data_IF_933241516840
#
_entry.id   IF_933241516840
#
_cell.length_a   1.000
_cell.length_b   1.000
_cell.length_c   1.000
_cell.angle_alpha   90.00
_cell.angle_beta   90.00
_cell.angle_gamma   90.00
#
_symmetry.space_group_name_H-M   'P 1'
#
loop_
_entity.id
_entity.type
_entity.pdbx_description
1 polymer ?
#
# COMPACT_ATOMS: atom_id res chain seq x y z
N UNK A 1 47.35 -54.76 4.36
CA UNK A 1 46.73 -53.41 4.60
C UNK A 1 46.84 -52.61 4.16
N UNK A 2 45.36 -52.54 3.54
CA UNK A 2 44.85 -51.39 2.70
C UNK A 2 43.87 -50.48 3.27
N UNK A 3 45.24 -49.45 3.59
CA UNK A 3 43.96 -48.30 3.92
C UNK A 3 42.92 -47.49 3.03
N UNK A 4 41.63 -47.58 2.89
CA UNK A 4 40.58 -47.03 2.40
C UNK A 4 40.78 -45.48 2.69
N UNK A 5 40.68 -44.79 1.93
CA UNK A 5 40.51 -43.43 1.90
C UNK A 5 39.53 -42.78 1.99
N UNK A 6 38.27 -42.53 3.10
CA UNK A 6 37.08 -41.96 2.62
C UNK A 6 36.67 -41.16 2.09
N UNK A 7 35.87 -40.61 0.92
CA UNK A 7 35.24 -39.87 0.53
C UNK A 7 34.82 -38.38 0.99
N UNK A 8 35.71 -37.96 1.48
CA UNK A 8 35.20 -36.47 1.34
C UNK A 8 33.81 -35.82 0.74
N UNK A 9 32.84 -36.28 1.58
CA UNK A 9 31.77 -35.42 1.19
C UNK A 9 31.58 -33.52 1.31
N UNK A 10 32.13 -33.04 0.29
CA UNK A 10 32.23 -31.71 0.00
C UNK A 10 30.81 -31.21 -0.21
N UNK A 11 30.47 -30.22 0.78
CA UNK A 11 29.24 -29.74 0.47
C UNK A 11 28.95 -29.13 -0.24
N UNK A 12 28.24 -29.64 -1.52
CA UNK A 12 28.21 -28.29 -2.50
C UNK A 12 27.16 -27.06 -2.28
N UNK A 13 27.73 -25.83 -2.25
CA UNK A 13 27.16 -24.98 -2.15
C UNK A 13 26.25 -24.71 -3.47
N UNK A 14 25.06 -24.71 -3.07
CA UNK A 14 23.98 -24.90 -4.08
C UNK A 14 24.00 -23.71 -5.40
N UNK A 15 23.99 -23.98 -6.43
CA UNK A 15 24.34 -22.57 -7.34
C UNK A 15 23.41 -22.01 -7.54
N UNK A 16 23.86 -20.49 -7.76
CA UNK A 16 22.86 -19.55 -7.58
C UNK A 16 21.22 -19.65 -8.11
N UNK A 17 21.20 -20.19 -8.86
CA UNK A 17 19.73 -20.99 -9.85
C UNK A 17 18.81 -21.81 -8.47
N UNK A 18 19.33 -22.55 -7.78
CA UNK A 18 18.54 -23.52 -6.57
C UNK A 18 18.45 -22.52 -5.31
N UNK A 19 18.91 -21.52 -4.79
CA UNK A 19 18.60 -20.17 -3.96
C UNK A 19 17.68 -19.67 -5.02
N UNK A 20 17.14 -18.81 -5.83
CA UNK A 20 16.48 -18.29 -6.71
C UNK A 20 15.25 -19.29 -6.61
N UNK A 21 15.14 -20.16 -6.79
CA UNK A 21 14.11 -21.15 -6.51
C UNK A 21 13.25 -21.44 -5.31
N UNK A 22 14.33 -21.58 -4.05
CA UNK A 22 14.26 -21.86 -2.98
C UNK A 22 13.66 -20.64 -2.71
N UNK A 23 14.03 -19.53 -2.40
CA UNK A 23 13.42 -18.04 -2.14
C UNK A 23 11.97 -17.77 -3.04
N UNK A 24 11.82 -18.39 -4.41
CA UNK A 24 10.70 -17.82 -4.43
C UNK A 24 9.66 -19.21 -4.14
N UNK A 25 9.65 -20.28 -3.47
CA UNK A 25 8.64 -21.21 -2.78
C UNK A 25 8.57 -20.94 -1.73
N UNK A 26 9.44 -20.43 -1.01
CA UNK A 26 9.59 -19.74 0.49
C UNK A 26 8.43 -18.67 0.28
N UNK A 27 8.84 -18.01 -0.65
CA UNK A 27 8.04 -16.52 -0.73
C UNK A 27 6.63 -16.84 -1.04
N UNK A 28 5.76 -17.99 -2.22
CA UNK A 28 4.56 -18.38 -2.64
C UNK A 28 3.92 -18.77 -1.63
N UNK A 29 4.98 -19.86 -0.21
CA UNK A 29 4.31 -20.23 0.81
C UNK A 29 4.31 -19.52 2.00
N UNK A 30 4.66 -18.32 2.15
CA UNK A 30 4.34 -17.46 3.26
C UNK A 30 2.85 -16.52 2.53
N UNK A 31 2.90 -16.16 1.16
CA UNK A 31 1.86 -15.29 0.77
C UNK A 31 0.54 -16.62 0.95
N UNK A 32 0.93 -18.06 0.25
CA UNK A 32 -0.45 -18.56 0.66
C UNK A 32 -0.89 -18.59 1.81
N UNK A 33 -0.03 -18.87 3.24
CA UNK A 33 -0.18 -19.11 4.40
C UNK A 33 -1.36 -17.48 5.23
N UNK A 34 -0.16 -16.69 4.39
CA UNK A 34 -0.94 -15.17 5.09
C UNK A 34 -2.17 -14.95 4.34
N UNK A 35 -2.72 -15.51 3.05
CA UNK A 35 -4.01 -15.41 2.52
C UNK A 35 -4.68 -15.99 3.39
N UNK A 36 -4.82 -17.48 3.38
CA UNK A 36 -5.63 -18.39 4.58
C UNK A 36 -5.54 -18.12 5.58
N UNK A 37 -4.79 -17.60 6.21
CA UNK A 37 -5.45 -16.85 7.91
C UNK A 37 -5.52 -15.78 7.74
N UNK A 38 -5.62 -14.73 6.64
CA UNK A 38 -6.96 -13.33 6.62
C UNK A 38 -8.28 -14.25 6.17
N UNK A 39 -8.34 -15.01 5.69
CA UNK A 39 -9.82 -15.59 5.19
C UNK A 39 -10.19 -16.32 6.54
N UNK A 40 -9.46 -16.82 6.95
CA UNK A 40 -10.06 -17.59 8.30
C UNK A 40 -10.48 -16.96 9.50
N UNK A 41 -9.76 -15.55 9.70
CA UNK A 41 -10.03 -14.35 10.44
C UNK A 41 -10.93 -13.61 10.17
N UNK A 42 -11.18 -13.43 8.64
CA UNK A 42 -11.84 -12.30 8.05
C UNK A 42 -13.76 -12.85 8.29
N UNK A 43 -14.09 -14.35 8.72
CA UNK A 43 -14.99 -14.80 8.38
C UNK A 43 -15.75 -14.89 10.60
N UNK A 44 -15.08 -14.74 11.52
CA UNK A 44 -15.38 -14.54 13.26
C UNK A 44 -15.26 -13.04 12.99
N UNK A 45 -14.96 -11.78 12.35
CA UNK A 45 -14.92 -10.82 12.24
C UNK A 45 -15.96 -10.55 11.29
N UNK A 46 -16.40 -10.90 10.36
CA UNK A 46 -17.35 -10.45 9.59
C UNK A 46 -19.05 -11.12 10.17
N UNK A 47 -18.88 -11.93 11.18
CA UNK A 47 -20.04 -12.50 12.09
C UNK A 47 -19.93 -11.78 13.48
N UNK A 48 -18.58 -10.84 13.66
CA UNK A 48 -18.68 -10.24 15.10
C UNK A 48 -19.57 -9.07 14.24
N UNK A 49 -19.11 -8.24 13.00
CA UNK A 49 -19.42 -7.21 13.12
C UNK A 49 -21.07 -7.00 12.87
N UNK A 50 -21.61 -8.55 12.20
CA UNK A 50 -23.20 -8.55 11.75
C UNK A 50 -23.69 -8.44 13.33
N UNK A 51 -23.51 -9.52 14.12
CA UNK A 51 -23.76 -9.23 15.71
C UNK A 51 -24.41 -8.16 16.26
N UNK A 52 -23.00 -7.10 16.01
CA UNK A 52 -23.12 -5.90 16.47
C UNK A 52 -23.89 -5.23 16.01
N UNK A 53 -24.16 -4.90 14.38
CA UNK A 53 -25.29 -4.32 13.76
C UNK A 53 -26.61 -5.01 14.00
N UNK A 54 -26.87 -5.69 14.44
CA UNK A 54 -28.19 -6.53 15.13
C UNK A 54 -28.56 -5.74 16.10
N UNK A 55 -27.58 -5.65 16.85
CA UNK A 55 -27.63 -5.13 18.55
C UNK A 55 -27.86 -3.99 18.39
N UNK A 56 -27.62 -2.96 17.77
CA UNK A 56 -27.16 -1.54 17.48
C UNK A 56 -28.86 -1.22 16.77
N UNK A 57 -29.56 -2.14 15.47
CA UNK A 57 -30.80 -2.32 15.07
C UNK A 57 -32.19 -2.47 16.10
N UNK A 58 -31.76 -3.27 17.52
CA UNK A 58 -32.16 -3.38 18.71
C UNK A 58 -32.17 -2.81 19.77
N UNK A 59 -30.97 -1.84 19.67
CA UNK A 59 -30.74 -1.56 21.00
C UNK A 59 -29.88 0.01 20.86
N UNK A 60 -30.76 0.94 19.88
CA UNK A 60 -30.13 2.38 19.62
C UNK A 60 -29.72 3.16 20.79
N UNK A 61 -29.61 3.05 22.08
CA UNK A 61 -28.88 3.56 23.11
C UNK A 61 -27.28 3.20 22.83
N UNK A 62 -27.31 1.94 22.28
CA UNK A 62 -25.56 1.56 22.82
C UNK A 62 -24.69 2.42 21.74
N UNK A 63 -25.77 2.97 20.35
CA UNK A 63 -24.61 4.24 19.72
C UNK A 63 -24.39 5.02 20.48
N UNK A 64 -24.57 5.62 21.78
CA UNK A 64 -24.03 6.78 23.22
C UNK A 64 -23.70 6.03 23.86
N UNK A 65 -23.21 4.82 23.70
CA UNK A 65 -22.58 4.09 24.82
C UNK A 65 -20.81 4.50 23.88
N UNK A 66 -19.58 4.88 25.35
CA UNK A 66 -18.41 5.11 24.60
C UNK A 66 -17.54 3.91 24.64
N UNK A 67 -18.07 2.70 25.39
CA UNK A 67 -17.46 1.84 25.31
C UNK A 67 -18.01 0.40 23.91
N UNK A 68 -19.36 1.36 23.36
CA UNK A 68 -19.68 0.51 22.17
C UNK A 68 -19.19 0.98 21.17
N UNK A 69 -18.73 2.20 21.14
CA UNK A 69 -18.27 3.19 20.35
C UNK A 69 -16.77 3.02 20.02
N UNK A 70 -16.20 2.81 20.92
CA UNK A 70 -14.85 2.15 21.25
C UNK A 70 -14.57 0.48 20.90
N UNK A 71 -15.79 -0.45 20.58
CA UNK A 71 -15.57 -1.58 20.09
C UNK A 71 -15.38 -1.23 18.48
N UNK A 72 -16.54 -0.56 17.96
CA UNK A 72 -16.47 -0.42 16.82
C UNK A 72 -15.50 0.25 15.82
N UNK A 73 -15.19 1.08 16.27
CA UNK A 73 -13.80 1.47 15.63
C UNK A 73 -12.89 0.79 15.78
N UNK A 74 -12.57 -0.24 17.17
CA UNK A 74 -11.66 -1.46 16.66
C UNK A 74 -12.11 -2.45 15.84
N UNK A 75 -13.42 -2.64 15.80
CA UNK A 75 -13.54 -3.61 14.91
C UNK A 75 -13.68 -2.89 13.27
N UNK A 76 -13.70 -1.91 12.94
CA UNK A 76 -13.45 -0.81 11.66
C UNK A 76 -12.18 -1.14 11.44
N UNK A 77 -11.00 -0.95 12.56
CA UNK A 77 -9.81 -1.07 12.31
C UNK A 77 -8.93 -2.40 11.99
N UNK A 78 -9.87 -3.29 12.52
CA UNK A 78 -9.28 -4.90 12.20
C UNK A 78 -9.92 -5.43 10.91
N UNK A 79 -11.10 -4.94 10.39
CA UNK A 79 -11.46 -4.98 8.55
C UNK A 79 -10.47 -4.37 7.89
N UNK A 80 -9.96 -3.16 8.10
CA UNK A 80 -9.10 -2.60 7.61
C UNK A 80 -7.74 -3.24 7.33
N UNK A 81 -7.11 -3.59 8.24
CA UNK A 81 -5.91 -4.71 8.74
C UNK A 81 -6.21 -5.36 7.72
N UNK A 82 -7.52 -6.54 7.95
CA UNK A 82 -7.93 -7.40 7.33
C UNK A 82 -7.33 -7.15 5.38
N UNK A 83 -8.14 -6.40 5.51
CA UNK A 83 -8.19 -5.99 4.10
C UNK A 83 -7.07 -5.47 3.46
N UNK A 84 -5.99 -4.67 4.25
CA UNK A 84 -4.83 -3.90 3.78
C UNK A 84 -4.10 -5.50 3.47
N UNK A 85 -3.95 -6.51 4.41
CA UNK A 85 -3.26 -7.94 4.46
C UNK A 85 -3.60 -8.66 3.00
N UNK A 86 -4.74 -8.50 2.45
CA UNK A 86 -5.38 -9.16 1.37
C UNK A 86 -4.68 -8.65 0.32
N UNK A 87 -4.78 -7.22 0.31
CA UNK A 87 -4.06 -6.29 -0.72
C UNK A 87 -2.90 -6.53 -0.55
N UNK A 88 -1.74 -6.92 0.21
CA UNK A 88 -0.04 -6.73 0.23
C UNK A 88 -0.27 -8.43 -0.36
N UNK A 89 -0.68 -9.64 0.15
CA UNK A 89 -0.51 -10.66 -0.41
C UNK A 89 -0.98 -10.66 -2.40
N UNK A 90 -1.98 -9.83 -2.77
CA UNK A 90 -2.29 -9.31 -3.98
C UNK A 90 -1.59 -8.49 -4.87
N UNK A 91 -0.76 -7.71 -4.37
CA UNK A 91 -0.61 -6.72 -4.66
C UNK A 91 0.51 -6.81 -6.32
N UNK A 92 0.83 -8.30 -5.96
CA UNK A 92 2.33 -8.55 -7.83
C UNK A 92 1.10 -9.18 -8.47
N UNK A 93 -0.12 -9.66 -8.54
CA UNK A 93 -0.72 -10.46 -9.34
C UNK A 93 -1.89 -8.78 -9.87
N UNK A 94 -1.37 -9.54 -11.54
CA UNK A 94 -1.76 -8.00 -12.30
C UNK A 94 -2.10 -8.20 -12.90
N UNK A 95 -3.58 -7.75 -13.65
CA UNK A 95 -4.69 -7.60 -14.66
C UNK A 95 -4.63 -6.50 -15.42
N UNK A 96 -3.47 -6.48 -16.37
CA UNK A 96 -2.87 -5.83 -17.40
C UNK A 96 -3.80 -5.74 -18.06
N UNK A 97 -4.56 -4.54 -18.93
CA UNK A 97 -5.46 -3.64 -19.70
C UNK A 97 -4.95 -2.50 -20.02
N UNK A 98 -5.21 -1.91 -21.40
CA UNK A 98 -4.89 -0.38 -21.78
C UNK A 98 -5.83 0.31 -21.26
N UNK A 99 -5.27 1.17 -20.45
CA UNK A 99 -5.62 1.85 -18.90
C UNK A 99 -5.38 3.61 -19.55
N UNK A 100 -6.51 4.43 -19.51
CA UNK A 100 -6.05 5.67 -19.18
C UNK A 100 -5.55 6.05 -18.14
N UNK A 101 -4.57 5.77 -17.31
CA UNK A 101 -4.29 6.22 -16.08
C UNK A 101 -4.27 7.58 -15.80
N UNK A 102 -4.60 8.64 -16.70
CA UNK A 102 -4.66 10.06 -16.43
C UNK A 102 -6.10 9.84 -15.43
N UNK A 103 -7.05 9.28 -16.23
CA UNK A 103 -8.30 8.94 -15.87
C UNK A 103 -8.47 8.51 -14.91
N UNK A 104 -8.01 7.66 -14.79
CA UNK A 104 -7.91 6.77 -12.87
C UNK A 104 -7.11 7.73 -12.26
N UNK A 105 -5.81 8.35 -12.08
CA UNK A 105 -5.70 9.59 -11.19
C UNK A 105 -6.69 10.01 -11.17
N UNK A 106 -7.26 11.12 -12.04
CA UNK A 106 -8.36 12.42 -12.07
C UNK A 106 -9.37 11.68 -11.09
N UNK A 107 -10.28 10.56 -11.45
CA UNK A 107 -11.33 9.66 -10.28
C UNK A 107 -10.84 9.84 -8.80
N UNK A 108 -9.37 9.58 -8.72
CA UNK A 108 -9.04 9.15 -7.07
C UNK A 108 -9.13 10.35 -6.74
N UNK A 109 -8.38 11.79 -7.42
CA UNK A 109 -8.49 13.37 -6.70
C UNK A 109 -9.88 13.28 -6.52
N UNK A 110 -11.14 13.46 -7.22
CA UNK A 110 -11.98 13.57 -7.45
C UNK A 110 -12.72 12.90 -6.25
N UNK A 111 -12.47 11.57 -5.78
CA UNK A 111 -13.02 10.99 -4.69
C UNK A 111 -13.13 10.89 -3.18
N UNK A 112 -11.64 12.00 -3.29
CA UNK A 112 -11.15 12.13 -1.76
C UNK A 112 -10.96 13.88 -1.35
N UNK A 113 -11.15 14.82 -2.57
CA UNK A 113 -11.61 16.12 -2.34
C UNK A 113 -12.29 16.66 -1.55
N UNK A 114 -13.64 15.79 -1.24
CA UNK A 114 -14.31 16.15 -0.05
C UNK A 114 -14.30 15.91 1.08
N UNK A 115 -13.33 14.82 1.49
CA UNK A 115 -12.66 14.75 2.76
C UNK A 115 -11.69 15.43 2.99
N UNK A 116 -11.12 15.83 2.01
CA UNK A 116 -9.93 16.85 2.33
C UNK A 116 -10.13 17.86 2.99
N UNK A 117 -11.53 18.52 1.75
CA UNK A 117 -11.50 19.68 2.52
C UNK A 117 -12.26 20.17 3.64
N UNK A 118 -12.89 19.05 4.23
CA UNK A 118 -13.41 19.00 5.76
C UNK A 118 -12.14 19.17 6.61
N UNK A 119 -10.90 18.98 5.83
CA UNK A 119 -9.66 19.07 7.09
C UNK A 119 -8.68 20.33 6.28
N UNK A 120 -9.30 21.15 5.67
CA UNK A 120 -8.98 22.23 5.40
C UNK A 120 -7.77 21.97 4.41
N UNK A 121 -7.70 21.20 3.47
CA UNK A 121 -6.69 20.62 2.44
C UNK A 121 -6.93 20.54 1.38
N UNK A 122 -6.26 21.22 0.57
CA UNK A 122 -6.51 21.14 -1.15
C UNK A 122 -5.56 20.27 -1.42
N UNK A 123 -6.28 20.00 -3.01
CA UNK A 123 -5.53 18.95 -3.51
C UNK A 123 -5.48 19.40 -5.19
N UNK A 124 -4.39 19.38 -5.56
CA UNK A 124 -4.05 19.79 -6.91
C UNK A 124 -3.04 18.92 -7.86
N UNK A 125 -3.86 18.95 -9.14
CA UNK A 125 -3.39 18.28 -10.13
C UNK A 125 -3.29 18.74 -11.51
N UNK A 126 -1.79 18.37 -11.74
CA UNK A 126 -1.07 19.29 -13.15
C UNK A 126 -0.69 18.37 -13.60
N UNK A 127 -1.11 18.36 -15.21
CA UNK A 127 -0.61 17.74 -16.00
C UNK A 127 -0.07 18.85 -16.96
N UNK A 128 1.01 17.88 -17.42
CA UNK A 128 2.39 18.67 -18.05
C UNK A 128 2.80 18.47 -19.54
N UNK A 129 2.28 17.05 -19.60
CA UNK A 129 2.53 16.75 -21.06
C UNK A 129 1.16 15.12 -21.64
N UNK A 130 0.92 15.32 -22.63
CA UNK A 130 -0.22 14.52 -23.46
C UNK A 130 0.41 13.23 -22.64
N UNK A 131 -0.50 12.20 -21.90
CA UNK A 131 0.08 10.82 -21.35
C UNK A 131 -0.71 9.93 -22.33
N UNK A 132 0.08 8.48 -22.71
CA UNK A 132 -0.29 7.60 -23.45
C UNK A 132 -1.07 7.00 -22.71
N UNK A 133 -1.89 6.32 -23.09
CA UNK A 133 -2.74 4.77 -22.95
C UNK A 133 -1.69 3.85 -22.73
N UNK A 134 -1.39 3.01 -21.25
CA UNK A 134 -0.64 2.10 -21.14
C UNK A 134 -1.20 0.78 -20.59
N UNK A 135 -0.09 -0.71 -20.78
CA UNK A 135 -0.98 -1.02 -20.11
C UNK A 135 -0.24 -1.64 -18.74
N UNK A 136 -1.91 -1.46 -17.56
CA UNK A 136 -1.68 -1.46 -16.15
C UNK A 136 -2.72 -1.94 -15.93
N UNK A 137 -3.18 -2.44 -14.72
CA UNK A 137 -3.63 -2.65 -13.34
C UNK A 137 -4.47 -1.63 -12.91
N UNK A 138 -5.32 -0.68 -13.30
CA UNK A 138 -6.15 -0.19 -13.12
C UNK A 138 -6.83 0.74 -11.65
N UNK A 139 -7.16 -1.02 -11.10
CA UNK A 139 -7.57 -1.44 -9.89
C UNK A 139 -6.37 -0.79 -8.61
N UNK A 140 -5.10 -1.31 -9.18
CA UNK A 140 -3.92 -1.72 -8.32
C UNK A 140 -3.59 -0.39 -8.20
N UNK A 141 -3.41 0.57 -9.35
CA UNK A 141 -2.92 1.65 -9.93
C UNK A 141 -4.20 2.78 -8.60
N UNK A 142 -5.08 2.64 -8.92
CA UNK A 142 -6.45 3.02 -8.15
C UNK A 142 -5.91 3.37 -6.61
N UNK A 143 -5.47 1.79 -5.74
CA UNK A 143 -5.08 1.51 -4.80
C UNK A 143 -3.74 2.24 -4.29
N UNK A 144 -2.68 2.58 -5.46
CA UNK A 144 -1.73 3.43 -5.32
C UNK A 144 -1.84 4.52 -5.02
N UNK A 145 -2.43 5.25 -5.70
CA UNK A 145 -2.61 6.85 -5.78
C UNK A 145 -3.50 6.94 -4.25
N UNK A 146 -4.94 5.80 -4.24
CA UNK A 146 -5.32 6.52 -2.78
C UNK A 146 -4.45 6.28 -1.57
N UNK A 147 -3.82 5.47 -1.33
CA UNK A 147 -2.68 4.84 -0.45
C UNK A 147 -1.20 6.24 -0.17
N UNK A 148 -1.27 6.94 -1.27
CA UNK A 148 0.01 8.52 -1.30
C UNK A 148 -0.85 9.58 -1.02
N UNK A 149 -1.94 9.45 -1.43
CA UNK A 149 -2.80 10.62 -1.01
C UNK A 149 -3.36 10.63 0.21
N UNK A 150 -3.57 9.24 1.01
CA UNK A 150 -3.59 9.37 2.39
C UNK A 150 -2.74 9.80 3.22
N UNK A 151 -1.69 8.84 2.83
CA UNK A 151 -0.10 9.29 3.62
C UNK A 151 -0.08 10.65 4.11
N UNK A 152 -0.30 11.07 2.49
CA UNK A 152 0.01 12.92 2.61
C UNK A 152 -1.32 13.19 3.08
N UNK A 153 -2.11 13.09 3.15
CA UNK A 153 -3.58 13.60 3.96
C UNK A 153 -2.99 14.06 5.92
N UNK A 154 -2.81 12.34 6.04
CA UNK A 154 -2.42 11.97 7.37
C UNK A 154 -1.21 12.76 7.73
N UNK A 155 -0.21 13.43 6.89
CA UNK A 155 0.96 13.88 7.36
C UNK A 155 0.97 15.51 7.47
N UNK A 156 -0.67 16.02 7.29
CA UNK A 156 -0.94 17.25 7.34
C UNK A 156 -2.02 17.42 8.45
N UNK A 157 -1.47 17.98 9.76
CA UNK A 157 -2.28 18.22 11.36
C UNK A 157 -3.14 19.02 11.27
N UNK A 158 -3.28 20.10 10.32
CA UNK A 158 -4.30 21.28 10.43
C UNK A 158 -4.85 21.08 9.14
N UNK A 159 -4.14 22.37 8.53
CA UNK A 159 -4.30 22.66 6.88
C UNK A 159 -3.10 22.83 5.98
N UNK A 160 -3.56 22.16 4.84
CA UNK A 160 -2.04 22.71 3.89
C UNK A 160 -2.39 22.03 2.37
N UNK A 161 -1.56 21.54 1.78
CA UNK A 161 -1.81 21.25 0.11
C UNK A 161 -0.86 19.89 -0.35
N UNK A 162 -1.89 19.14 -1.18
CA UNK A 162 -1.22 18.03 -1.61
C UNK A 162 -1.43 18.10 -3.08
N UNK A 163 0.42 18.81 -4.10
CA UNK A 163 0.36 18.28 -5.13
C UNK A 163 0.78 17.50 -6.02
N UNK A 164 -0.31 17.37 -6.57
CA UNK A 164 0.12 16.01 -7.41
C UNK A 164 0.63 16.63 -9.50
N UNK A 165 1.41 16.12 -9.55
CA UNK A 165 1.70 16.00 -11.10
C UNK A 165 1.79 14.88 -11.93
N UNK A 166 1.50 14.31 -13.26
CA UNK A 166 1.58 13.94 -13.90
C UNK A 166 2.55 14.11 -15.75
N UNK A 167 3.22 13.52 -15.73
CA UNK A 167 4.10 13.53 -17.09
C UNK A 167 4.78 12.35 -17.83
N UNK A 168 4.75 12.70 -18.98
CA UNK A 168 4.63 11.54 -19.69
C UNK A 168 5.96 12.10 -20.93
N UNK A 169 7.83 11.31 -21.06
CA UNK A 169 8.80 11.24 -21.99
C UNK A 169 8.75 10.38 -22.85
N UNK A 170 7.30 10.15 -23.07
CA UNK A 170 6.93 8.68 -24.61
C UNK A 170 7.41 7.63 -24.25
N UNK A 171 8.50 7.34 -23.29
CA UNK A 171 8.98 5.88 -22.76
C UNK A 171 8.31 5.38 -21.29
N UNK A 172 7.86 6.52 -20.52
CA UNK A 172 7.74 6.50 -19.05
C UNK A 172 6.27 7.67 -18.54
N UNK A 173 5.83 7.13 -17.90
CA UNK A 173 5.07 8.18 -17.25
C UNK A 173 5.16 8.32 -15.52
N UNK A 174 5.69 9.67 -15.38
CA UNK A 174 6.12 10.07 -14.36
C UNK A 174 4.90 10.63 -13.34
N UNK A 175 4.54 10.15 -12.08
CA UNK A 175 3.69 10.74 -10.93
C UNK A 175 4.54 11.13 -9.95
N UNK A 176 4.08 12.87 -9.51
CA UNK A 176 4.74 13.20 -8.42
C UNK A 176 3.41 13.69 -7.58
N UNK A 177 3.26 12.94 -6.27
CA UNK A 177 2.82 13.58 -5.23
C UNK A 177 3.68 14.41 -4.19
N UNK A 178 3.26 15.57 -3.90
CA UNK A 178 3.87 16.55 -2.82
C UNK A 178 3.09 16.79 -1.86
N UNK A 179 3.45 16.62 -0.49
CA UNK A 179 2.85 16.97 0.44
C UNK A 179 3.30 18.36 1.57
N UNK A 180 2.33 19.14 2.27
CA UNK A 180 3.05 20.27 3.07
C UNK A 180 3.40 19.88 4.56
N UNK A 181 3.14 18.34 4.47
CA UNK A 181 3.01 18.24 6.10
C UNK A 181 3.80 17.78 6.90
N UNK A 182 4.33 17.32 7.72
CA UNK A 182 5.22 17.04 9.06
C UNK A 182 6.45 16.39 8.18
N UNK A 183 6.69 15.81 7.26
CA UNK A 183 7.75 15.32 6.79
C UNK A 183 7.78 13.50 7.42
N UNK A 184 9.07 13.07 6.87
CA UNK A 184 9.72 11.91 7.45
C UNK A 184 10.97 12.34 8.17
N UNK A 185 10.91 12.04 9.26
CA UNK A 185 12.16 11.88 10.07
C UNK A 185 13.39 11.28 9.61
N UNK A 186 14.77 11.55 9.48
CA UNK A 186 15.38 10.64 8.68
C UNK A 186 15.60 9.20 9.18
N UNK A 187 15.73 8.84 11.03
CA UNK A 187 15.97 7.66 11.16
C UNK A 187 14.87 6.88 11.06
N UNK A 188 13.55 6.89 10.05
CA UNK A 188 12.28 6.42 9.44
C UNK A 188 12.24 5.95 8.15
N UNK A 189 13.35 6.77 7.47
CA UNK A 189 13.32 6.35 6.23
C UNK A 189 13.77 5.71 5.35
N UNK A 190 14.88 4.76 6.18
CA UNK A 190 15.88 3.34 5.90
C UNK A 190 14.52 2.04 5.61
N UNK A 191 12.96 2.25 6.38
CA UNK A 191 12.75 1.35 6.64
C UNK A 191 10.93 2.10 6.51
N UNK A 192 11.01 2.38 5.34
CA UNK A 192 9.45 3.04 5.12
C UNK A 192 8.79 2.27 4.19
N UNK A 193 9.45 1.22 3.55
CA UNK A 193 8.35 0.64 2.65
C UNK A 193 8.41 -0.87 3.45
N UNK A 194 9.40 -1.04 4.45
CA UNK A 194 9.28 -2.51 5.07
C UNK A 194 7.92 -2.54 5.92
N UNK A 195 7.07 -3.96 5.42
CA UNK A 195 6.36 -4.60 5.86
C UNK A 195 5.74 -4.24 7.38
N UNK A 196 4.37 -3.92 8.11
CA UNK A 196 4.31 -3.53 9.18
C UNK A 196 5.10 -2.58 10.63
N UNK A 197 6.13 -1.83 9.72
CA UNK A 197 6.45 -1.18 10.35
C UNK A 197 5.85 0.31 9.91
N UNK A 198 5.10 1.13 11.39
CA UNK A 198 4.58 2.17 11.37
C UNK A 198 4.77 2.93 12.70
N UNK A 199 5.11 4.29 12.43
CA UNK A 199 5.12 5.12 13.51
C UNK A 199 3.84 6.08 13.68
N UNK A 200 2.49 5.79 13.36
CA UNK A 200 1.15 6.41 13.00
C UNK A 200 0.47 5.08 14.09
N UNK A 201 -0.17 5.99 14.86
CA UNK A 201 -0.77 5.05 16.32
C UNK A 201 -1.88 4.09 15.74
N UNK A 202 -2.46 4.27 14.34
CA UNK A 202 -3.35 3.98 13.83
C UNK A 202 -3.14 3.46 12.44
N UNK A 203 -1.76 3.34 12.61
CA UNK A 203 -1.07 2.47 10.85
C UNK A 203 -1.18 1.31 11.12
N UNK A 204 -1.00 0.50 10.31
CA UNK A 204 -1.03 -0.92 9.83
C UNK A 204 0.94 -1.26 9.45
N UNK A 205 0.91 -0.26 8.92
CA UNK A 205 2.78 -0.56 8.06
C UNK A 205 2.46 -1.24 7.18
N UNK A 206 1.68 -1.03 6.18
CA UNK A 206 1.14 -2.44 4.96
C UNK A 206 1.05 -1.36 3.35
N UNK A 207 0.63 0.05 3.93
CA UNK A 207 0.25 1.14 2.78
C UNK A 207 1.37 1.21 2.03
N UNK A 208 2.46 1.41 2.39
CA UNK A 208 3.46 1.74 1.51
C UNK A 208 4.34 0.76 0.85
N UNK A 209 4.75 -0.19 1.65
CA UNK A 209 4.57 -1.51 1.16
C UNK A 209 3.79 -2.15 0.09
N UNK A 210 2.66 -2.13 -0.01
CA UNK A 210 2.06 -1.87 -0.95
C UNK A 210 1.86 -1.41 -2.06
N UNK A 211 1.90 -0.08 -2.00
CA UNK A 211 2.71 0.93 -3.12
C UNK A 211 4.06 0.34 -4.00
N UNK A 212 4.77 0.17 -3.44
CA UNK A 212 6.13 -0.50 -4.14
C UNK A 212 6.21 -1.67 -4.48
N UNK A 213 5.22 -2.40 -3.84
CA UNK A 213 4.56 -3.83 -4.95
C UNK A 213 3.90 -3.76 -6.24
N UNK A 214 3.01 -3.03 -5.91
CA UNK A 214 2.09 -2.57 -7.35
C UNK A 214 3.52 -1.75 -8.44
N UNK A 215 4.02 -0.72 -7.92
CA UNK A 215 4.93 -0.40 -8.74
C UNK A 215 6.12 -1.37 -9.54
N UNK A 216 6.61 -1.73 -8.23
CA UNK A 216 7.53 -3.07 -8.86
C UNK A 216 6.88 -4.10 -10.03
N UNK A 217 5.69 -4.38 -9.78
CA UNK A 217 4.95 -5.24 -10.33
C UNK A 217 4.38 -4.94 -11.78
N UNK A 218 4.58 -3.51 -12.23
CA UNK A 218 4.40 -2.46 -13.27
C UNK A 218 5.55 -2.57 -13.89
N UNK A 219 7.22 -2.81 -13.37
CA UNK A 219 8.35 -2.98 -14.41
C UNK A 219 8.70 -1.18 -13.65
N UNK A 220 8.14 -0.69 -13.01
CA UNK A 220 8.28 0.58 -12.42
C UNK A 220 9.19 0.94 -11.36
N UNK A 221 9.29 2.51 -10.88
CA UNK A 221 10.11 2.83 -9.47
C UNK A 221 9.32 3.75 -8.78
N UNK A 222 9.32 3.19 -7.53
CA UNK A 222 9.27 4.29 -6.52
C UNK A 222 10.39 5.05 -5.22
N UNK A 223 10.20 6.58 -5.50
CA UNK A 223 10.97 7.21 -4.78
C UNK A 223 10.69 8.08 -3.72
N UNK A 224 11.12 8.70 -2.88
CA UNK A 224 10.90 9.61 -2.32
C UNK A 224 11.91 11.05 -1.73
N UNK A 225 11.22 11.85 -1.70
CA UNK A 225 12.30 12.87 -1.07
C UNK A 225 11.18 13.31 0.15
N UNK A 226 11.83 13.23 1.59
CA UNK A 226 11.22 14.11 2.45
C UNK A 226 12.63 14.45 3.61
N UNK A 227 11.89 16.03 4.21
CA UNK A 227 12.17 16.85 5.57
C UNK A 227 11.50 17.01 6.23
N UNK A 228 11.72 16.62 7.28
CA UNK A 228 11.11 16.62 8.80
C UNK A 228 10.85 18.02 9.51
N UNK A 229 9.42 18.31 8.98
CA UNK A 229 8.97 19.61 8.87
C UNK A 229 8.43 20.59 7.43
N UNK A 230 9.07 19.87 6.56
CA UNK A 230 8.92 20.60 5.17
C UNK A 230 7.94 19.77 4.30
N UNK A 231 7.53 18.35 4.79
CA UNK A 231 6.53 17.69 3.94
C UNK A 231 7.16 16.24 3.32
N UNK A 232 6.60 16.03 2.34
CA UNK A 232 7.03 14.79 1.56
C UNK A 232 6.57 14.44 0.17
N UNK A 233 7.59 14.20 -0.51
CA UNK A 233 7.43 14.25 -2.21
C UNK A 233 7.51 12.57 -2.51
N UNK A 234 6.62 12.06 -3.07
CA UNK A 234 6.74 10.47 -3.11
C UNK A 234 6.92 10.68 -5.06
N UNK A 235 7.92 10.06 -5.77
CA UNK A 235 7.72 10.10 -7.43
C UNK A 235 7.46 8.64 -7.88
N UNK A 236 6.51 8.43 -8.62
CA UNK A 236 6.19 7.44 -9.30
C UNK A 236 6.86 7.57 -10.88
N UNK A 237 7.22 6.08 -11.32
CA UNK A 237 7.46 6.44 -12.63
C UNK A 237 6.91 4.96 -13.38
N UNK A 238 6.53 5.06 -14.27
CA UNK A 238 5.87 3.57 -14.76
C UNK A 238 6.36 3.85 -16.41
N UNK A 239 6.97 2.09 -17.04
CA UNK A 239 7.12 2.13 -18.35
C UNK A 239 5.66 2.44 -19.45
N UNK A 240 5.89 2.65 -20.18
CA UNK A 240 4.58 3.38 -21.10
C UNK A 240 4.95 1.56 -22.41
N UNK A 241 5.62 1.07 -22.08
CA UNK A 241 5.50 -0.61 -22.75
C UNK A 241 5.90 -1.79 -21.72
#
# INVERSE_FOLDING_TARGET
MTIQSGTDQSTRIPETADYKMLYQQLKMKHQFMLSQVSHEIRNPVTLINSFMQLLEGRHPELMQDNYWQKIMENMDFLKSLLNELSAFNNSEKLNLQNSNIYTTFCEVIESVTPALNERHITIDLQKTSPIPVIKADGTKLRQLFLNLIRNASDAIETEGHIFCTIQSDGESVTFTISDTGSGIPSEYQDDLFEPFITHKQEGTGLGLPICRRIVCAHKGTISFKSKSGEGTTFKIVLPVS
#
